data_IF_662198091245
#
_entry.id   IF_662198091245
#
_cell.length_a   1.000
_cell.length_b   1.000
_cell.length_c   1.000
_cell.angle_alpha   90.00
_cell.angle_beta   90.00
_cell.angle_gamma   90.00
#
_symmetry.space_group_name_H-M   'P 1'
#
loop_
_entity.id
_entity.type
_entity.pdbx_description
1 polymer ?
#
# COMPACT_ATOMS: atom_id res chain seq x y z
N UNK A 1 9.28 4.70 16.04
CA UNK A 1 9.89 5.26 16.92
C UNK A 1 11.52 4.44 17.14
N UNK A 2 12.93 4.91 16.98
CA UNK A 2 13.73 4.13 17.21
C UNK A 2 14.31 4.75 18.62
N UNK A 3 14.77 3.53 20.04
CA UNK A 3 14.92 3.32 21.35
C UNK A 3 16.49 3.73 20.89
N UNK A 4 17.35 4.50 21.61
CA UNK A 4 19.03 4.29 21.32
C UNK A 4 19.40 3.60 22.24
N UNK A 5 18.40 3.47 23.44
CA UNK A 5 19.47 2.48 24.56
C UNK A 5 19.19 0.83 24.08
N UNK A 6 17.81 0.34 23.19
CA UNK A 6 17.44 -0.94 23.33
C UNK A 6 18.74 -1.01 21.69
N UNK A 7 18.70 -0.08 20.67
CA UNK A 7 19.91 0.38 19.62
C UNK A 7 21.09 -0.65 19.84
N UNK A 8 21.50 0.44 21.01
CA UNK A 8 23.23 0.35 21.65
C UNK A 8 23.70 -1.19 22.10
N UNK A 9 22.40 -1.64 22.97
CA UNK A 9 22.56 -3.11 23.68
C UNK A 9 22.61 -3.71 22.37
N UNK A 10 21.91 -3.45 21.87
CA UNK A 10 21.93 -4.52 20.25
C UNK A 10 23.19 -4.56 19.55
N UNK A 11 23.78 -3.46 19.52
CA UNK A 11 25.18 -3.01 19.04
C UNK A 11 26.20 -3.87 19.33
N UNK A 12 26.27 -3.66 20.81
CA UNK A 12 26.97 -4.13 21.81
C UNK A 12 27.07 -5.71 21.61
N UNK A 13 25.65 -6.38 21.58
CA UNK A 13 25.63 -7.44 22.07
C UNK A 13 26.16 -8.52 20.56
N UNK A 14 25.96 -7.68 19.51
CA UNK A 14 26.15 -7.86 18.10
C UNK A 14 27.51 -8.13 17.92
N UNK A 15 28.63 -6.93 18.23
CA UNK A 15 29.79 -7.15 18.37
C UNK A 15 30.84 -8.02 19.54
N UNK A 16 30.03 -8.62 20.36
CA UNK A 16 30.77 -9.28 21.39
C UNK A 16 30.57 -11.01 20.96
N UNK A 17 29.52 -11.24 19.93
CA UNK A 17 29.46 -12.65 20.05
C UNK A 17 29.85 -13.61 18.69
N UNK A 18 30.24 -12.60 17.74
CA UNK A 18 30.42 -13.14 16.87
C UNK A 18 28.91 -13.77 15.96
N UNK A 19 28.02 -12.71 16.02
CA UNK A 19 26.46 -13.70 15.32
C UNK A 19 26.48 -13.24 13.94
N UNK A 20 25.61 -14.06 12.99
CA UNK A 20 24.95 -13.73 11.61
C UNK A 20 24.11 -12.70 11.91
N UNK A 21 23.06 -12.91 12.63
CA UNK A 21 21.98 -11.70 12.46
C UNK A 21 21.52 -11.98 14.41
N UNK A 22 21.03 -10.64 14.74
CA UNK A 22 20.42 -10.05 16.05
C UNK A 22 19.22 -9.64 16.25
N UNK A 23 18.10 -9.84 16.51
CA UNK A 23 16.93 -9.25 16.48
C UNK A 23 16.65 -8.89 18.04
N UNK A 24 15.27 -8.18 18.55
CA UNK A 24 14.53 -8.18 19.25
C UNK A 24 12.99 -8.65 18.96
N UNK A 25 13.06 -9.54 17.66
CA UNK A 25 11.49 -9.41 17.40
C UNK A 25 11.20 -11.08 17.09
N UNK A 26 12.28 -11.87 17.67
CA UNK A 26 12.24 -13.53 17.49
C UNK A 26 12.58 -14.18 18.87
N UNK A 27 11.39 -14.75 19.70
CA UNK A 27 10.09 -13.85 19.60
C UNK A 27 10.00 -12.59 20.50
N UNK A 28 8.91 -11.45 20.03
CA UNK A 28 9.07 -10.55 20.35
C UNK A 28 8.68 -10.13 21.77
N UNK A 29 9.49 -9.63 22.84
CA UNK A 29 9.05 -8.91 23.73
C UNK A 29 8.94 -7.10 23.92
N UNK A 30 9.71 -6.24 22.94
CA UNK A 30 9.38 -5.31 22.91
C UNK A 30 7.77 -4.80 21.84
N UNK A 31 7.44 -3.44 22.39
CA UNK A 31 6.39 -3.30 21.97
C UNK A 31 6.68 -2.86 20.15
N UNK A 32 5.35 -3.47 19.34
CA UNK A 32 5.59 -3.73 17.94
C UNK A 32 5.70 -2.05 17.57
N UNK A 33 6.85 -1.73 16.24
CA UNK A 33 7.74 -0.77 15.97
C UNK A 33 8.94 -0.61 16.51
N UNK A 34 9.18 -0.32 17.36
CA UNK A 34 10.78 -0.97 18.13
C UNK A 34 11.41 -1.90 17.54
N UNK A 35 11.19 -2.47 16.29
CA UNK A 35 11.44 -3.92 16.01
C UNK A 35 12.85 -3.26 15.22
N UNK A 36 14.09 -3.89 16.06
CA UNK A 36 15.24 -3.84 15.14
C UNK A 36 15.96 -5.31 14.71
N UNK A 37 17.10 -5.36 13.78
CA UNK A 37 17.59 -6.58 13.25
C UNK A 37 18.78 -5.69 12.47
N UNK A 38 20.11 -6.66 13.41
CA UNK A 38 21.20 -6.46 12.67
C UNK A 38 21.74 -7.80 11.81
N UNK A 39 22.41 -7.56 11.20
CA UNK A 39 23.75 -8.94 10.34
C UNK A 39 24.60 -8.72 9.63
N UNK A 40 25.22 -9.36 9.70
CA UNK A 40 26.97 -8.67 8.76
C UNK A 40 26.17 -8.81 7.29
N UNK A 41 27.21 -8.18 6.50
CA UNK A 41 27.18 -8.17 5.03
C UNK A 41 27.33 -9.39 4.44
N UNK A 42 28.31 -10.64 4.95
CA UNK A 42 28.20 -12.39 4.51
C UNK A 42 27.13 -12.84 4.92
N UNK A 43 26.10 -12.50 6.06
CA UNK A 43 24.95 -12.91 6.16
C UNK A 43 23.92 -13.04 4.79
N UNK A 44 23.90 -11.65 4.74
CA UNK A 44 23.00 -10.92 3.77
C UNK A 44 23.63 -10.87 1.94
N UNK A 45 24.74 -10.97 1.75
CA UNK A 45 25.19 -12.14 0.14
C UNK A 45 24.73 -13.04 0.08
N UNK A 46 24.95 -14.12 1.55
CA UNK A 46 24.86 -16.13 1.09
C UNK A 46 23.05 -15.98 1.17
N UNK A 47 22.60 -14.85 1.92
CA UNK A 47 20.85 -14.83 1.63
C UNK A 47 20.14 -14.79 0.14
N UNK A 48 20.95 -13.85 -0.51
CA UNK A 48 20.65 -13.27 -1.96
C UNK A 48 21.25 -14.08 -2.73
N UNK A 49 22.13 -14.85 -2.69
CA UNK A 49 22.62 -16.20 -3.69
C UNK A 49 21.60 -17.00 -3.53
N UNK A 50 21.22 -17.70 -2.33
CA UNK A 50 20.60 -19.11 -2.00
C UNK A 50 19.26 -18.91 -1.90
N UNK A 51 18.48 -17.71 -1.78
CA UNK A 51 17.30 -17.48 -1.66
C UNK A 51 16.05 -18.16 -2.28
N UNK A 52 15.56 -18.58 -3.10
CA UNK A 52 15.05 -19.36 -4.24
C UNK A 52 13.28 -18.89 -4.44
N UNK A 53 12.69 -18.85 -2.86
CA UNK A 53 11.71 -17.97 -2.90
C UNK A 53 11.11 -17.08 -2.95
N UNK A 54 9.84 -16.03 -3.47
CA UNK A 54 9.58 -14.91 -3.96
C UNK A 54 9.72 -14.08 -2.78
N UNK A 55 9.49 -14.36 -1.38
CA UNK A 55 9.21 -14.42 -0.16
C UNK A 55 10.48 -13.49 0.22
N UNK A 56 11.19 -14.75 0.38
CA UNK A 56 12.59 -14.25 0.67
C UNK A 56 13.38 -13.34 0.31
N UNK A 57 12.70 -13.06 -1.37
CA UNK A 57 13.43 -11.93 -2.29
C UNK A 57 12.58 -10.88 -1.50
N UNK A 58 11.61 -10.64 -1.54
CA UNK A 58 10.51 -9.27 -1.01
C UNK A 58 10.84 -9.22 0.46
N UNK A 59 11.15 -10.11 1.40
CA UNK A 59 11.99 -9.49 3.30
C UNK A 59 13.30 -9.72 3.24
N UNK A 60 13.96 -8.86 3.22
CA UNK A 60 15.54 -9.07 3.39
C UNK A 60 15.79 -9.96 4.36
N UNK A 61 15.35 -10.09 5.31
CA UNK A 61 15.79 -11.22 6.74
C UNK A 61 15.06 -12.46 6.70
N UNK A 62 14.42 -12.91 6.05
CA UNK A 62 13.70 -14.23 6.53
C UNK A 62 13.84 -15.43 6.20
N UNK A 63 15.12 -15.19 4.43
CA UNK A 63 16.33 -16.50 4.67
C UNK A 63 16.92 -16.79 5.81
N UNK A 64 17.06 -15.95 6.34
CA UNK A 64 17.90 -15.43 7.75
C UNK A 64 17.40 -16.61 9.07
N UNK A 65 16.57 -15.74 9.30
CA UNK A 65 15.73 -16.04 10.11
C UNK A 65 15.17 -17.35 10.17
N UNK A 66 15.22 -18.15 9.23
CA UNK A 66 14.60 -19.32 8.97
C UNK A 66 15.67 -20.39 8.60
N UNK A 67 16.48 -20.12 8.63
CA UNK A 67 17.83 -20.62 8.48
C UNK A 67 18.78 -21.21 9.18
N UNK A 68 18.94 -22.61 9.68
CA UNK A 68 19.91 -22.85 10.99
C UNK A 68 21.31 -22.71 10.22
N UNK A 69 21.78 -21.92 9.43
CA UNK A 69 23.03 -22.09 8.95
C UNK A 69 23.89 -20.75 9.37
N UNK A 70 22.76 -19.70 10.25
CA UNK A 70 23.28 -18.59 10.54
C UNK A 70 22.95 -18.45 12.18
N UNK A 71 24.27 -18.38 12.46
CA UNK A 71 24.18 -18.34 14.61
C UNK A 71 23.37 -16.61 14.99
N UNK A 72 22.64 -17.16 15.74
CA UNK A 72 21.43 -15.67 15.67
C UNK A 72 20.81 -15.53 17.08
N UNK A 73 20.89 -14.76 17.65
CA UNK A 73 20.52 -13.46 18.89
C UNK A 73 19.56 -13.31 19.07
N UNK A 74 18.52 -13.55 19.68
CA UNK A 74 17.42 -12.36 20.28
C UNK A 74 17.28 -11.86 21.48
N UNK A 75 17.40 -10.38 21.46
CA UNK A 75 17.34 -9.85 22.61
C UNK A 75 15.65 -9.14 23.34
N UNK A 76 15.99 -9.58 24.53
CA UNK A 76 14.57 -9.85 25.29
C UNK A 76 14.38 -8.68 26.23
N UNK A 77 13.11 -8.13 26.33
CA UNK A 77 12.80 -6.99 27.37
C UNK A 77 12.58 -8.01 28.92
N UNK A 78 12.62 -7.73 29.77
CA UNK A 78 12.99 -8.48 30.93
C UNK A 78 11.03 -8.42 31.25
N UNK A 79 10.18 -7.88 31.05
CA UNK A 79 8.61 -7.68 30.88
C UNK A 79 8.41 -7.97 29.69
N UNK A 80 7.02 -8.76 29.29
CA UNK A 80 7.02 -8.74 27.83
C UNK A 80 5.49 -7.55 27.38
N UNK A 81 5.76 -7.22 26.16
CA UNK A 81 5.03 -5.94 26.35
C UNK A 81 4.98 -5.78 24.54
N UNK A 82 4.96 -7.25 23.92
CA UNK A 82 4.80 -7.37 22.77
C UNK A 82 3.19 -6.87 22.22
N UNK A 83 2.12 -6.96 23.32
CA UNK A 83 0.87 -6.64 22.77
C UNK A 83 0.90 -5.21 22.82
N UNK A 84 2.22 -3.62 22.83
CA UNK A 84 1.80 -2.84 22.78
C UNK A 84 1.95 -2.36 21.21
N UNK A 85 1.21 -1.65 20.66
CA UNK A 85 1.92 -1.32 19.28
C UNK A 85 2.29 0.33 19.28
N UNK A 86 3.17 0.16 18.59
CA UNK A 86 3.71 2.14 18.49
C UNK A 86 4.16 2.15 17.36
N UNK A 87 3.40 1.33 15.91
CA UNK A 87 3.97 1.85 14.49
C UNK A 87 2.61 3.23 13.93
N UNK A 88 3.33 3.24 13.05
CA UNK A 88 2.59 4.29 12.31
C UNK A 88 1.90 4.14 10.91
N UNK A 89 0.33 2.56 11.43
CA UNK A 89 0.49 2.16 9.85
C UNK A 89 -0.96 2.23 9.51
N UNK A 90 -1.47 2.70 10.48
CA UNK A 90 -3.39 2.87 10.91
C UNK A 90 -3.71 4.31 11.41
N UNK A 91 -5.18 4.40 11.42
CA UNK A 91 -5.95 5.50 12.06
C UNK A 91 -5.77 5.73 13.65
N UNK A 92 -6.02 4.47 13.93
CA UNK A 92 -5.93 3.93 15.44
C UNK A 92 -4.69 4.52 15.78
N UNK A 93 -3.77 3.43 15.42
CA UNK A 93 -2.01 3.89 15.18
C UNK A 93 -1.96 5.38 15.61
N UNK A 94 -2.11 6.16 14.85
CA UNK A 94 -1.80 7.78 14.89
C UNK A 94 -2.74 8.37 16.19
N UNK A 95 -3.76 7.82 16.78
CA UNK A 95 -4.51 8.64 17.22
C UNK A 95 -3.61 7.96 18.85
N UNK A 96 -3.24 6.79 19.32
CA UNK A 96 -2.51 6.59 20.22
C UNK A 96 -1.29 7.14 20.26
N UNK A 97 -0.26 7.31 18.94
CA UNK A 97 0.85 7.91 18.75
C UNK A 97 0.33 9.45 19.36
N UNK A 98 -0.17 10.45 18.90
CA UNK A 98 -0.59 11.61 19.24
C UNK A 98 -1.13 11.79 20.85
N UNK A 99 -1.75 10.26 21.23
CA UNK A 99 -2.21 10.43 22.91
C UNK A 99 -0.66 10.02 23.57
N UNK A 100 -0.03 9.77 23.38
CA UNK A 100 1.46 9.45 24.03
C UNK A 100 2.08 10.78 23.98
N UNK A 101 2.54 11.82 22.57
CA UNK A 101 3.08 13.08 22.61
C UNK A 101 2.42 13.77 23.45
N UNK A 102 0.98 13.81 23.74
CA UNK A 102 0.54 14.61 24.64
C UNK A 102 0.57 14.54 25.88
N UNK A 103 1.34 13.14 26.29
CA UNK A 103 1.35 13.09 27.57
C UNK A 103 2.57 13.31 28.38
N UNK A 104 3.72 13.50 27.17
CA UNK A 104 5.18 13.63 27.34
C UNK A 104 5.53 15.42 27.30
N UNK A 105 6.48 16.55 28.01
CA UNK A 105 6.61 18.06 27.62
C UNK A 105 7.48 18.15 27.20
N UNK A 106 8.26 17.21 26.33
CA UNK A 106 9.33 16.91 25.10
C UNK A 106 9.17 15.69 24.30
N UNK A 107 10.12 15.75 23.39
CA UNK A 107 10.12 14.45 22.75
C UNK A 107 11.25 13.70 23.08
N UNK A 108 12.10 13.73 23.74
CA UNK A 108 13.04 13.28 24.11
C UNK A 108 12.81 11.83 25.46
N UNK A 109 11.55 11.21 25.30
CA UNK A 109 11.13 10.07 26.22
C UNK A 109 11.55 8.93 25.47
N UNK A 110 11.90 7.57 26.62
CA UNK A 110 12.61 6.46 26.04
C UNK A 110 11.13 5.39 26.04
N UNK A 111 11.41 4.44 25.69
CA UNK A 111 10.77 2.99 25.20
C UNK A 111 10.53 2.75 26.75
N UNK A 112 11.03 3.02 28.00
CA UNK A 112 11.00 3.05 29.37
C UNK A 112 9.87 3.97 29.46
N UNK A 113 9.93 5.40 28.81
CA UNK A 113 8.68 5.62 29.53
C UNK A 113 7.15 6.04 29.47
N UNK A 114 7.40 5.22 27.98
CA UNK A 114 6.23 4.52 27.64
C UNK A 114 5.41 3.61 28.17
N UNK A 115 6.15 2.70 28.22
CA UNK A 115 5.83 1.35 29.20
C UNK A 115 5.12 1.88 30.22
N UNK A 116 5.58 3.18 31.24
CA UNK A 116 5.71 2.94 32.59
C UNK A 116 4.76 3.79 32.42
N UNK A 117 3.90 4.83 31.19
CA UNK A 117 2.60 5.08 30.85
C UNK A 117 1.91 4.24 30.79
N UNK A 118 2.15 3.26 29.60
CA UNK A 118 0.92 2.37 29.74
C UNK A 118 0.31 1.93 30.94
N UNK A 119 1.91 1.08 31.73
CA UNK A 119 1.20 0.41 33.00
C UNK A 119 0.54 1.53 34.17
N UNK A 120 0.83 2.42 33.97
CA UNK A 120 0.16 3.61 34.78
C UNK A 120 -1.45 3.69 33.79
N UNK A 121 -1.45 3.89 32.69
CA UNK A 121 -2.63 4.65 31.96
C UNK A 121 -3.09 3.93 30.55
N UNK A 122 -3.11 2.45 31.03
CA UNK A 122 -3.24 1.47 30.01
C UNK A 122 -4.45 2.04 28.40
N UNK A 123 -5.57 2.61 29.29
CA UNK A 123 -6.86 3.41 28.68
C UNK A 123 -6.49 3.45 27.63
N UNK A 124 -5.30 4.94 27.44
CA UNK A 124 -4.53 5.41 26.38
C UNK A 124 -4.08 4.60 25.02
N UNK A 125 -4.25 3.49 25.36
CA UNK A 125 -3.59 2.67 24.01
C UNK A 125 -4.81 1.68 23.84
N UNK A 126 -5.55 1.91 23.98
CA UNK A 126 -6.85 0.95 24.01
C UNK A 126 -7.08 1.45 22.62
N UNK A 127 -7.15 2.07 21.80
CA UNK A 127 -7.62 2.55 20.27
C UNK A 127 -6.83 1.21 19.25
N UNK A 128 -6.03 1.07 19.41
CA UNK A 128 -4.67 0.32 18.77
C UNK A 128 -4.43 -1.44 19.59
N UNK A 129 -4.74 -1.67 20.18
CA UNK A 129 -4.53 -2.79 21.04
C UNK A 129 -5.21 -4.36 20.13
N UNK A 130 -6.33 -4.14 19.55
CA UNK A 130 -6.91 -5.24 18.97
C UNK A 130 -6.20 -5.51 17.52
N UNK A 131 -5.61 -4.41 17.31
CA UNK A 131 -4.46 -4.78 16.11
C UNK A 131 -3.53 -5.60 16.38
N UNK A 132 -3.24 -6.64 15.22
CA UNK A 132 -1.77 -7.44 15.69
C UNK A 132 -0.94 -7.21 14.80
N UNK A 133 0.40 -7.69 16.15
CA UNK A 133 1.50 -7.36 15.22
C UNK A 133 1.73 -7.72 13.50
N UNK A 134 2.55 -6.47 13.11
CA UNK A 134 3.07 -6.45 11.91
C UNK A 134 1.69 -6.53 10.67
N UNK A 135 0.46 -6.22 11.53
CA UNK A 135 -0.93 -5.86 10.84
C UNK A 135 -0.54 -4.08 10.41
N UNK A 136 -0.11 -4.01 9.14
CA UNK A 136 0.04 -3.31 8.36
C UNK A 136 -1.44 -2.79 7.99
N UNK A 137 -1.14 -1.21 7.01
CA UNK A 137 -2.98 -1.20 5.81
C UNK A 137 -3.28 -2.28 5.15
N UNK A 138 -4.63 -2.34 5.53
CA UNK A 138 -5.31 -3.51 4.67
C UNK A 138 -5.07 -3.55 2.99
N UNK A 139 -4.09 -4.09 2.65
CA UNK A 139 -4.31 -4.00 0.98
C UNK A 139 -5.40 -3.95 0.36
N UNK A 140 -6.17 -3.02 0.17
CA UNK A 140 -7.03 -2.97 -0.92
C UNK A 140 -7.18 -3.69 -2.02
N UNK A 141 -8.86 -4.03 -1.83
CA UNK A 141 -9.45 -5.00 -3.38
C UNK A 141 -9.08 -4.60 -4.83
N UNK A 142 -8.97 -3.35 -4.88
CA UNK A 142 -7.66 -2.34 -6.16
C UNK A 142 -6.15 -3.20 -6.15
N UNK A 143 -5.90 -3.18 -5.08
CA UNK A 143 -4.09 -3.16 -4.92
C UNK A 143 -4.07 -5.06 -4.91
N UNK A 144 -4.97 -5.70 -4.50
CA UNK A 144 -5.10 -6.95 -4.49
C UNK A 144 -5.38 -7.38 -5.89
N UNK A 145 -6.24 -6.78 -6.92
CA UNK A 145 -6.61 -7.17 -8.42
C UNK A 145 -5.51 -6.28 -9.04
N UNK A 146 -5.03 -5.42 -8.72
CA UNK A 146 -3.44 -4.84 -9.29
C UNK A 146 -2.16 -5.93 -9.53
N UNK A 147 -1.94 -6.47 -8.44
CA UNK A 147 -1.05 -7.48 -7.89
C UNK A 147 -1.30 -8.69 -8.52
N UNK A 148 -2.63 -9.10 -8.91
CA UNK A 148 -2.73 -10.33 -9.71
C UNK A 148 -3.38 -9.74 -11.16
N UNK A 149 -3.08 -8.73 -11.89
CA UNK A 149 -3.13 -8.21 -13.45
C UNK A 149 -1.36 -7.86 -13.58
N UNK A 150 -0.69 -7.72 -12.56
CA UNK A 150 0.78 -7.99 -13.13
C UNK A 150 1.20 -8.88 -13.64
N UNK A 151 0.79 -9.93 -12.77
CA UNK A 151 0.70 -11.30 -13.43
C UNK A 151 0.51 -11.94 -14.37
N UNK A 152 -0.80 -11.54 -15.41
CA UNK A 152 -1.28 -12.35 -16.21
C UNK A 152 -1.10 -11.07 -17.23
N UNK A 153 -0.72 -10.24 -17.08
CA UNK A 153 -1.34 -9.46 -18.15
C UNK A 153 0.19 -8.33 -18.25
N UNK A 154 0.64 -8.52 -19.51
CA UNK A 154 1.86 -7.65 -19.80
C UNK A 154 1.94 -6.26 -19.43
N UNK A 155 2.78 -6.06 -17.95
CA UNK A 155 2.53 -4.35 -17.92
C UNK A 155 1.32 -4.22 -16.91
N UNK A 156 0.28 -5.27 -16.36
CA UNK A 156 -0.71 -4.85 -15.98
C UNK A 156 -1.53 -4.70 -16.10
N UNK A 157 -1.39 -3.22 -17.03
CA UNK A 157 -2.78 -2.78 -17.80
C UNK A 157 -2.13 -2.58 -19.10
N UNK A 158 -3.97 -2.35 -20.04
CA UNK A 158 -3.86 -1.99 -21.41
C UNK A 158 -2.87 -0.72 -22.12
N UNK A 159 -2.74 0.16 -20.96
CA UNK A 159 -2.88 1.13 -21.26
C UNK A 159 -1.79 1.96 -20.15
N UNK A 160 -0.42 2.74 -20.36
CA UNK A 160 0.56 2.50 -19.42
C UNK A 160 -0.12 3.74 -18.74
N UNK A 161 -0.22 4.66 -19.24
CA UNK A 161 -1.37 5.87 -18.12
C UNK A 161 -2.34 5.80 -17.18
N UNK A 162 -2.73 4.24 -17.07
CA UNK A 162 -3.74 3.68 -15.98
C UNK A 162 -2.69 2.99 -15.22
N UNK A 163 -1.64 2.93 -15.46
CA UNK A 163 -0.45 1.98 -14.48
C UNK A 163 -0.99 2.86 -12.64
N UNK A 164 -0.91 1.89 -12.04
CA UNK A 164 -1.07 2.92 -10.79
C UNK A 164 0.25 3.18 -9.59
N UNK A 165 1.15 2.68 -10.48
CA UNK A 165 2.67 2.79 -10.03
C UNK A 165 2.87 4.34 -10.25
N UNK A 166 2.33 4.50 -11.31
CA UNK A 166 3.02 5.77 -11.60
C UNK A 166 2.20 7.52 -10.92
N UNK A 167 1.29 6.38 -9.91
CA UNK A 167 0.55 8.00 -9.00
C UNK A 167 0.67 7.43 -7.55
N UNK A 168 0.73 6.20 -7.10
CA UNK A 168 0.63 5.77 -6.12
C UNK A 168 0.91 4.64 -5.47
N UNK A 169 2.30 4.44 -5.50
CA UNK A 169 2.54 2.66 -5.05
C UNK A 169 2.15 2.25 -3.95
N UNK A 170 1.21 1.09 -4.37
CA UNK A 170 0.80 0.61 -3.29
C UNK A 170 -0.27 0.73 -2.80
N UNK A 171 -0.80 2.37 -3.03
CA UNK A 171 -1.62 3.02 -2.53
C UNK A 171 -3.03 3.13 -3.47
N UNK A 172 -2.74 3.40 -4.67
CA UNK A 172 -3.85 4.04 -5.97
C UNK A 172 -4.75 3.00 -5.97
N UNK A 173 -6.27 3.79 -5.59
CA UNK A 173 -7.18 2.67 -5.75
C UNK A 173 -7.54 2.14 -7.15
N UNK A 174 -6.09 2.04 -8.08
CA UNK A 174 -6.40 0.95 -9.13
C UNK A 174 -7.66 0.65 -9.66
N UNK A 175 -8.59 0.40 -9.23
CA UNK A 175 -10.04 -0.53 -10.26
C UNK A 175 -11.17 0.36 -9.70
N UNK A 176 -12.30 0.85 -10.43
CA UNK A 176 -13.52 1.41 -10.35
C UNK A 176 -14.29 0.29 -10.06
N UNK A 177 -15.71 0.45 -9.09
CA UNK A 177 -16.32 -0.48 -8.97
C UNK A 177 -17.52 0.97 -10.33
N UNK A 178 -17.76 2.25 -10.04
CA UNK A 178 -18.84 2.58 -10.42
C UNK A 178 -18.32 4.08 -10.70
N UNK A 179 -18.94 4.98 -11.74
CA UNK A 179 -18.27 6.42 -12.01
C UNK A 179 -19.94 7.21 -12.61
N UNK A 180 -19.55 7.96 -12.08
CA UNK A 180 -20.90 9.14 -12.68
C UNK A 180 -20.41 10.69 -12.17
N UNK A 181 -20.67 11.50 -13.44
CA UNK A 181 -20.29 13.19 -13.73
C UNK A 181 -18.99 13.24 -12.91
N UNK A 182 -18.26 13.89 -12.32
CA UNK A 182 -16.83 14.14 -12.07
C UNK A 182 -16.65 13.27 -10.96
N UNK A 183 -17.13 11.88 -10.97
CA UNK A 183 -16.67 11.27 -9.30
C UNK A 183 -16.57 9.72 -9.58
N UNK A 184 -15.46 9.16 -9.23
CA UNK A 184 -15.72 7.49 -9.45
C UNK A 184 -15.77 7.02 -8.01
N UNK A 185 -16.05 5.65 -7.83
CA UNK A 185 -15.90 4.84 -6.85
C UNK A 185 -14.83 3.66 -6.45
N UNK A 186 -14.46 3.33 -5.92
CA UNK A 186 -13.31 2.06 -6.44
C UNK A 186 -13.71 0.91 -5.60
N UNK A 187 -13.17 -0.37 -5.33
CA UNK A 187 -13.84 -1.54 -5.44
C UNK A 187 -14.35 -1.85 -3.82
N UNK A 188 -14.09 -0.60 -2.77
CA UNK A 188 -14.33 -0.81 -1.69
C UNK A 188 -15.65 0.40 -1.01
N UNK A 189 -16.19 1.17 -2.07
CA UNK A 189 -17.19 2.23 -2.21
C UNK A 189 -16.77 3.19 -2.14
N UNK A 190 -15.52 3.49 -1.66
CA UNK A 190 -14.86 4.93 -1.34
C UNK A 190 -15.01 5.90 -2.51
N UNK A 191 -15.71 6.96 -2.26
CA UNK A 191 -15.84 8.16 -3.44
C UNK A 191 -14.70 9.12 -3.50
N UNK A 192 -14.22 8.90 -4.81
CA UNK A 192 -13.45 10.63 -5.00
C UNK A 192 -13.54 11.33 -6.06
N UNK A 193 -12.98 12.63 -6.19
CA UNK A 193 -13.44 13.61 -6.84
C UNK A 193 -12.03 13.17 -8.01
N UNK A 194 -12.59 13.16 -9.53
CA UNK A 194 -11.52 12.47 -10.37
C UNK A 194 -11.28 14.22 -11.23
N UNK A 195 -9.86 14.05 -10.12
CA UNK A 195 -9.13 15.73 -11.29
C UNK A 195 -8.17 15.56 -12.15
N UNK A 196 -8.78 14.46 -13.18
CA UNK A 196 -7.63 13.95 -13.75
C UNK A 196 -8.08 14.04 -15.26
N UNK A 197 -7.62 13.90 -16.62
CA UNK A 197 -8.31 14.15 -18.08
C UNK A 197 -9.31 13.04 -18.23
N UNK A 198 -10.78 12.52 -17.11
CA UNK A 198 -11.22 12.10 -17.19
C UNK A 198 -11.08 10.64 -18.34
N UNK A 199 -10.53 9.96 -18.43
CA UNK A 199 -10.56 9.33 -19.87
C UNK A 199 -9.90 9.23 -20.80
N UNK A 200 -8.79 10.05 -20.47
CA UNK A 200 -7.92 10.56 -21.34
C UNK A 200 -8.24 11.55 -22.40
N UNK A 201 -9.43 12.47 -21.40
CA UNK A 201 -10.08 13.49 -22.46
C UNK A 201 -11.50 13.15 -23.30
N UNK A 202 -11.97 12.01 -22.55
CA UNK A 202 -13.16 11.57 -23.87
C UNK A 202 -14.34 11.33 -23.18
N UNK A 203 -13.88 12.14 -21.89
CA UNK A 203 -15.65 12.25 -20.79
C UNK A 203 -15.46 13.34 -20.34
N UNK A 204 -15.51 14.25 -21.18
CA UNK A 204 -16.08 16.09 -20.94
C UNK A 204 -17.32 16.48 -20.70
N UNK A 205 -18.27 15.41 -20.94
CA UNK A 205 -19.43 15.60 -20.55
C UNK A 205 -19.52 15.81 -18.86
N UNK A 206 -18.72 14.25 -18.23
CA UNK A 206 -18.69 13.42 -17.24
C UNK A 206 -18.87 12.29 -17.69
N UNK A 207 -18.76 11.30 -16.62
CA UNK A 207 -18.80 9.74 -16.58
C UNK A 207 -20.51 9.38 -16.57
N UNK A 208 -20.95 8.36 -17.34
CA UNK A 208 -22.05 8.00 -17.18
C UNK A 208 -23.65 9.13 -17.47
N UNK A 209 -23.21 10.04 -18.22
CA UNK A 209 -23.99 10.72 -18.93
C UNK A 209 -25.46 9.72 -19.19
N UNK A 210 -26.14 9.86 -19.25
CA UNK A 210 -27.92 9.63 -19.43
C UNK A 210 -28.25 9.87 -20.68
N UNK A 211 -28.15 11.22 -21.20
CA UNK A 211 -28.61 10.93 -22.37
C UNK A 211 -27.61 10.52 -23.87
N UNK A 212 -26.33 10.89 -23.18
CA UNK A 212 -25.28 9.51 -24.10
C UNK A 212 -25.51 7.98 -24.25
N UNK A 213 -25.33 7.75 -22.90
CA UNK A 213 -25.81 6.44 -22.64
C UNK A 213 -26.40 5.57 -22.91
N UNK A 214 -27.82 5.81 -23.46
CA UNK A 214 -29.01 5.84 -23.61
C UNK A 214 -29.43 5.82 -25.00
N UNK A 215 -28.44 6.37 -25.79
CA UNK A 215 -28.00 6.70 -27.20
C UNK A 215 -27.09 5.25 -27.58
N UNK A 216 -25.94 4.94 -26.87
CA UNK A 216 -25.90 4.30 -27.06
C UNK A 216 -25.68 3.37 -27.12
N UNK A 217 -26.60 2.57 -25.56
CA UNK A 217 -27.65 1.64 -25.30
C UNK A 217 -28.48 1.05 -26.51
N UNK A 218 -29.37 2.10 -27.12
CA UNK A 218 -30.22 2.11 -28.57
C UNK A 218 -29.69 1.65 -30.11
N UNK A 219 -28.13 2.02 -29.63
CA UNK A 219 -27.61 1.22 -31.15
C UNK A 219 -27.16 0.02 -31.17
N UNK A 220 -26.70 -0.27 -29.90
CA UNK A 220 -26.04 -1.30 -29.14
C UNK A 220 -27.05 -2.67 -29.53
N UNK A 221 -28.48 -2.41 -29.05
CA UNK A 221 -29.82 -3.18 -28.86
C UNK A 221 -30.36 -3.45 -30.55
N UNK A 222 -29.73 -2.69 -31.16
CA UNK A 222 -29.70 -2.60 -32.93
C UNK A 222 -28.43 -3.44 -33.38
N UNK A 223 -27.62 -3.70 -32.85
CA UNK A 223 -26.49 -4.57 -33.31
C UNK A 223 -25.47 -3.89 -33.51
N UNK A 224 -23.82 -3.88 -33.40
CA UNK A 224 -22.79 -3.29 -33.82
C UNK A 224 -21.71 -3.96 -34.37
N UNK A 225 -20.78 -3.65 -34.54
CA UNK A 225 -19.47 -4.37 -35.88
C UNK A 225 -20.27 -5.34 -36.38
N UNK A 226 -21.30 -5.36 -37.36
CA UNK A 226 -21.65 -5.99 -38.46
C UNK A 226 -20.87 -5.33 -39.97
N UNK A 227 -21.44 -6.45 -40.96
CA UNK A 227 -20.50 -6.45 -42.18
C UNK A 227 -20.73 -5.29 -42.76
N UNK A 228 -21.90 -5.16 -42.37
CA UNK A 228 -22.01 -3.49 -43.18
C UNK A 228 -21.16 -2.02 -42.51
N UNK A 229 -21.25 -1.40 -43.41
CA UNK A 229 -21.16 0.27 -42.37
C UNK A 229 -22.16 0.30 -42.20
N UNK A 230 -21.92 1.37 -40.37
CA UNK A 230 -22.43 2.04 -40.08
C UNK A 230 -23.09 3.63 -40.75
N UNK A 231 -24.62 3.90 -40.85
CA UNK A 231 -24.70 5.33 -41.20
C UNK A 231 -24.35 6.24 -40.17
N UNK A 232 -24.14 5.84 -39.30
CA UNK A 232 -23.41 7.20 -38.25
C UNK A 232 -22.44 7.65 -38.37
N UNK A 233 -20.95 7.22 -39.04
CA UNK A 233 -19.58 7.42 -39.39
C UNK A 233 -20.60 8.52 -40.60
N UNK A 234 -21.45 8.16 -41.49
CA UNK A 234 -21.70 9.55 -42.48
C UNK A 234 -21.90 10.67 -41.52
N UNK A 235 -22.80 10.74 -40.66
CA UNK A 235 -23.52 11.67 -39.70
C UNK A 235 -22.26 12.52 -39.13
N UNK A 236 -21.65 11.75 -38.33
CA UNK A 236 -20.32 12.22 -37.79
C UNK A 236 -19.85 13.11 -38.87
N UNK A 237 -19.30 12.84 -39.71
CA UNK A 237 -18.18 13.47 -40.79
C UNK A 237 -18.97 14.54 -41.68
N UNK A 238 -20.29 14.68 -41.79
CA UNK A 238 -20.80 15.69 -42.09
C UNK A 238 -21.12 16.55 -40.71
N UNK A 239 -21.09 16.04 -39.56
CA UNK A 239 -20.91 17.08 -38.33
C UNK A 239 -19.82 17.68 -38.16
N UNK A 240 -18.86 16.98 -38.73
CA UNK A 240 -17.43 17.51 -38.13
C UNK A 240 -17.01 18.82 -39.59
N UNK A 241 -17.22 18.23 -40.77
CA UNK A 241 -17.16 19.46 -41.77
C UNK A 241 -18.05 20.25 -41.35
N UNK A 242 -19.21 20.18 -40.75
CA UNK A 242 -19.98 21.67 -40.80
C UNK A 242 -19.04 22.22 -39.79
N UNK A 243 -18.83 21.86 -38.53
CA UNK A 243 -18.26 22.82 -37.64
C UNK A 243 -16.84 23.07 -37.52
N UNK A 244 -16.18 22.89 -39.45
CA UNK A 244 -14.62 22.87 -39.41
C UNK A 244 -14.80 23.70 -41.29
N UNK A 245 -15.30 24.38 -41.46
CA UNK A 245 -15.71 24.91 -42.70
C UNK A 245 -14.55 25.07 -43.77
N UNK A 246 -13.66 24.76 -43.42
CA UNK A 246 -11.93 24.67 -44.45
C UNK A 246 -11.59 23.14 -44.43
N UNK A 247 -12.62 22.42 -43.59
CA UNK A 247 -12.55 20.90 -44.23
C UNK A 247 -13.52 20.55 -45.13
N UNK A 248 -12.67 20.07 -46.77
CA UNK A 248 -13.94 19.32 -47.32
C UNK A 248 -14.03 18.11 -47.17
N UNK A 249 -13.28 17.16 -46.31
CA UNK A 249 -13.43 15.78 -45.49
C UNK A 249 -13.31 15.43 -44.12
N UNK A 250 -13.81 14.81 -43.70
CA UNK A 250 -13.69 14.33 -41.83
C UNK A 250 -13.23 12.75 -41.82
#
# INVERSE_FOLDING_TARGET
LIDVKILHKLILKFNEGNYDYISNINPPTFPDGLDLEMFNFNSLKKSYEKATFKKDKEHVTQYIVRNKLFKKYNLTSKKDYSQLRLTLDTIEDLEVLKLIFKNFKNIYFTYQDIVNLYDKNNHLFKNNLHLKRNQGMKISKGQKMWNRAQNIIPGGTMLFSKNPDLFLPGNWPAYYSKSKGAFIWDLEKRKYLDMSLMGVGTNILGYANSKIDNQVKNVINKGNMTTLNSHEEILLAEKLISLHPWSEMA
#
